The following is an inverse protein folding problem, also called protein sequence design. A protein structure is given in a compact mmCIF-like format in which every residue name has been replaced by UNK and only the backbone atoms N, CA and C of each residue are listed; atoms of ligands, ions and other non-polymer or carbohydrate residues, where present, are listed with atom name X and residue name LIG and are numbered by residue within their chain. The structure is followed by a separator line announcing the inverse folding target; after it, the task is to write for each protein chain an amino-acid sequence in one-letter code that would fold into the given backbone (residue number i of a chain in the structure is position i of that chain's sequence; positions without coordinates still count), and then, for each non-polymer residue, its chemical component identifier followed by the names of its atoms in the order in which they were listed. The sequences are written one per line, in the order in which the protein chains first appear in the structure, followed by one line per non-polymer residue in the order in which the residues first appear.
data_IF_242137792459
#
_entry.id   IF_242137792459
#
_cell.length_a   1.000
_cell.length_b   1.000
_cell.length_c   1.000
_cell.angle_alpha   90.00
_cell.angle_beta   90.00
_cell.angle_gamma   90.00
#
_symmetry.space_group_name_H-M   'P 1'
#
loop_
_entity.id
_entity.type
_entity.pdbx_description
1 polymer ?
#
# COMPACT_ATOMS: atom_id res chain seq x y z
N UNK A 1 -14.48 2.29 8.80
CA UNK A 1 -13.82 2.59 7.95
C UNK A 1 -13.29 1.60 6.66
N UNK A 2 -12.27 0.62 6.80
CA UNK A 2 -11.98 -0.42 5.49
C UNK A 2 -13.28 -0.30 4.85
N UNK A 3 -14.23 -1.08 5.45
CA UNK A 3 -15.40 -1.28 4.74
C UNK A 3 -16.23 -0.30 3.82
N UNK A 4 -16.04 1.09 3.94
CA UNK A 4 -16.08 1.85 3.14
C UNK A 4 -15.16 2.26 2.17
N UNK A 5 -13.48 2.59 2.71
CA UNK A 5 -12.69 2.52 1.52
C UNK A 5 -12.87 1.68 0.23
N UNK A 6 -13.22 0.53 0.42
CA UNK A 6 -13.55 -0.80 -0.32
C UNK A 6 -14.66 -0.72 -0.73
N UNK A 7 -15.60 -0.69 -0.64
CA UNK A 7 -16.49 0.23 -1.79
C UNK A 7 -16.40 1.12 -2.55
N UNK A 8 -15.81 1.76 -2.25
CA UNK A 8 -15.28 2.72 -2.85
C UNK A 8 -14.27 2.02 -4.30
N UNK A 9 -13.57 1.57 -3.37
CA UNK A 9 -12.57 0.47 -4.46
C UNK A 9 -13.26 -0.35 -5.78
N UNK A 10 -14.14 -1.16 -5.07
CA UNK A 10 -15.22 -2.04 -5.77
C UNK A 10 -15.85 -1.01 -6.92
N UNK A 11 -16.51 0.36 -6.46
CA UNK A 11 -16.88 1.12 -7.43
C UNK A 11 -16.13 1.89 -8.70
N UNK A 12 -14.99 1.86 -8.44
CA UNK A 12 -13.95 2.45 -9.31
C UNK A 12 -13.37 1.44 -9.99
N UNK A 13 -13.38 -0.01 -9.47
CA UNK A 13 -13.19 -0.98 -11.13
C UNK A 13 -14.32 -1.47 -11.45
N UNK A 14 -15.59 -1.44 -11.05
CA UNK A 14 -16.46 -1.27 -12.27
C UNK A 14 -16.82 -0.73 -12.84
N UNK A 15 -16.46 0.75 -12.28
CA UNK A 15 -16.04 2.07 -13.10
C UNK A 15 -14.82 2.02 -14.35
N UNK A 16 -13.94 0.91 -14.34
CA UNK A 16 -13.24 0.81 -15.15
C UNK A 16 -13.51 -0.18 -16.09
N UNK A 17 -14.61 -1.05 -15.83
CA UNK A 17 -15.57 -2.38 -16.52
C UNK A 17 -14.19 -3.68 -16.09
N UNK A 18 -13.88 -3.35 -14.83
CA UNK A 18 -13.28 -4.58 -13.80
C UNK A 18 -14.06 -5.07 -13.13
N UNK A 19 -14.45 -6.71 -13.24
CA UNK A 19 -15.34 -6.88 -12.33
C UNK A 19 -14.66 -7.78 -11.56
N UNK A 20 -13.69 -8.20 -11.53
CA UNK A 20 -12.82 -8.82 -10.13
C UNK A 20 -11.53 -7.74 -9.86
N UNK A 21 -11.10 -7.80 -8.35
CA UNK A 21 -10.17 -7.45 -7.67
C UNK A 21 -9.17 -8.93 -7.21
N UNK A 22 -7.96 -8.36 -6.90
CA UNK A 22 -6.86 -9.21 -5.95
C UNK A 22 -6.81 -8.87 -4.71
N UNK A 23 -7.60 -8.66 -3.68
CA UNK A 23 -7.46 -7.81 -2.73
C UNK A 23 -8.59 -8.79 -1.61
N UNK A 24 -8.65 -8.97 -0.46
CA UNK A 24 -7.66 -8.47 0.09
C UNK A 24 -6.36 -9.69 0.34
N UNK A 25 -5.16 -8.86 0.53
CA UNK A 25 -4.11 -9.59 0.92
C UNK A 25 -3.81 -9.64 2.43
N UNK A 26 -4.74 -10.98 2.56
CA UNK A 26 -4.36 -11.38 4.50
C UNK A 26 -3.33 -12.35 4.86
N UNK A 27 -2.20 -12.29 4.65
CA UNK A 27 -0.88 -12.10 4.48
C UNK A 27 -0.52 -11.67 6.36
N UNK A 28 -0.07 -12.12 7.26
CA UNK A 28 0.11 -12.06 8.42
C UNK A 28 1.98 -12.35 8.38
N UNK A 29 2.24 -11.02 8.24
CA UNK A 29 3.69 -10.56 7.80
C UNK A 29 4.57 -10.77 9.02
N UNK A 30 5.09 -11.41 9.75
CA UNK A 30 5.56 -11.73 10.68
C UNK A 30 7.65 -11.27 10.80
N UNK A 31 7.80 -11.41 9.76
CA UNK A 31 9.20 -10.37 9.49
C UNK A 31 9.23 -8.80 8.66
N UNK A 32 9.48 -8.24 8.87
CA UNK A 32 9.51 -6.81 8.34
C UNK A 32 10.38 -6.55 7.10
N UNK A 33 11.87 -7.73 6.97
CA UNK A 33 12.67 -8.23 6.00
C UNK A 33 11.98 -8.11 4.50
N UNK A 34 10.66 -8.81 4.49
CA UNK A 34 9.84 -9.10 3.40
C UNK A 34 9.61 -8.06 2.69
N UNK A 35 9.57 -7.87 1.27
CA UNK A 35 9.39 -6.90 0.70
C UNK A 35 7.53 -6.40 0.65
N UNK A 36 6.90 -7.33 0.83
CA UNK A 36 5.43 -7.10 0.70
C UNK A 36 4.36 -6.99 2.10
N UNK A 37 5.61 -6.91 2.95
CA UNK A 37 4.91 -6.57 4.51
C UNK A 37 3.72 -5.36 4.69
N UNK A 38 4.20 -4.17 3.66
CA UNK A 38 3.22 -3.07 3.70
C UNK A 38 1.64 -4.14 3.13
N UNK A 39 1.74 -5.16 2.27
CA UNK A 39 0.59 -5.61 2.09
C UNK A 39 -0.27 -6.48 3.16
N UNK A 40 0.38 -6.40 4.51
CA UNK A 40 -0.06 -7.12 5.32
C UNK A 40 -0.62 -6.14 6.93
N UNK A 41 -1.78 -6.15 7.25
CA UNK A 41 -2.65 -5.29 7.99
C UNK A 41 -1.86 -5.74 9.09
N UNK A 42 -1.05 -6.61 9.45
CA UNK A 42 -0.35 -6.94 11.05
C UNK A 42 0.16 -7.95 11.10
N UNK A 43 1.39 -8.10 12.03
CA UNK A 43 2.21 -9.41 12.60
C UNK A 43 1.21 -10.37 13.51
N UNK A 44 -0.33 -9.27 14.13
CA UNK A 44 -1.34 -10.39 14.91
C UNK A 44 -2.69 -10.46 14.25
N UNK A 45 -2.27 -11.97 13.87
CA UNK A 45 -3.52 -12.36 13.17
C UNK A 45 -5.45 -11.99 13.69
N UNK A 46 -5.10 -11.36 14.59
CA UNK A 46 -6.45 -11.03 15.00
C UNK A 46 -6.81 -9.72 14.47
N UNK A 47 -5.86 -8.89 14.29
CA UNK A 47 -6.24 -7.84 13.37
C UNK A 47 -6.02 -8.07 11.83
N UNK A 48 -6.27 -8.80 11.20
CA UNK A 48 -5.83 -9.77 9.91
C UNK A 48 -7.20 -9.92 9.70
N UNK A 49 -7.64 -10.50 11.07
CA UNK A 49 -8.98 -11.33 11.07
C UNK A 49 -9.88 -10.15 10.83
N UNK A 50 -9.80 -9.57 11.67
CA UNK A 50 -10.96 -7.95 12.00
C UNK A 50 -10.66 -7.08 10.52
N UNK A 51 -9.83 -7.40 9.70
CA UNK A 51 -9.61 -6.59 8.62
C UNK A 51 -10.10 -6.95 7.59
N UNK A 52 -10.82 -8.40 7.70
CA UNK A 52 -11.50 -9.05 6.57
C UNK A 52 -12.81 -8.24 5.83
N UNK A 53 -13.40 -7.41 7.28
CA UNK A 53 -14.46 -7.17 6.60
C UNK A 53 -14.55 -6.20 5.58
N UNK A 54 -13.27 -5.77 4.46
CA UNK A 54 -12.88 -5.73 3.05
C UNK A 54 -13.99 -5.95 1.95
N UNK A 55 -13.76 -7.70 2.25
CA UNK A 55 -14.54 -8.66 1.61
C UNK A 55 -16.04 -8.13 1.32
N UNK A 56 -17.13 -8.15 2.58
CA UNK A 56 -18.04 -7.57 1.95
C UNK A 56 -18.43 -6.23 1.60
N UNK A 57 -17.50 -5.21 1.89
CA UNK A 57 -17.03 -4.21 1.47
C UNK A 57 -16.92 -4.03 -0.11
N UNK A 58 -16.23 -5.06 -0.69
CA UNK A 58 -15.94 -5.39 -2.03
C UNK A 58 -17.27 -6.24 -2.85
N UNK A 59 -17.49 -7.07 -2.15
CA UNK A 59 -18.71 -7.91 -2.83
C UNK A 59 -20.16 -7.59 -2.75
N UNK A 60 -20.40 -6.94 -1.82
CA UNK A 60 -21.87 -7.00 -0.71
C UNK A 60 -21.69 -7.84 -0.03
N UNK A 61 -22.85 -7.39 1.32
CA UNK A 61 -23.39 -8.75 2.43
C UNK A 61 -23.70 -10.31 1.51
N UNK A 62 -22.68 -11.43 2.53
CA UNK A 62 -22.85 -12.62 2.08
C UNK A 62 -24.60 -12.91 2.21
N UNK A 63 -25.27 -13.64 1.40
CA UNK A 63 -26.67 -14.58 1.98
C UNK A 63 -26.48 -15.10 3.15
N UNK A 64 -27.41 -14.98 3.66
CA UNK A 64 -27.81 -15.63 5.46
C UNK A 64 -27.02 -17.06 5.63
N UNK A 65 -27.01 -17.84 4.45
CA UNK A 65 -26.67 -19.10 4.61
C UNK A 65 -25.62 -19.86 3.65
N UNK A 66 -24.80 -18.67 3.45
CA UNK A 66 -23.50 -18.92 2.65
C UNK A 66 -22.59 -19.90 2.93
N UNK A 67 -22.16 -20.72 2.64
CA UNK A 67 -20.92 -21.59 3.37
C UNK A 67 -19.23 -20.51 3.15
N UNK A 68 -18.72 -20.56 4.71
CA UNK A 68 -17.39 -19.71 4.57
C UNK A 68 -16.53 -20.51 4.14
N UNK A 69 -15.77 -19.99 3.29
CA UNK A 69 -14.83 -20.66 2.90
C UNK A 69 -13.58 -19.29 1.71
N UNK A 70 -12.10 -19.56 2.31
CA UNK A 70 -11.18 -18.80 2.00
C UNK A 70 -10.23 -18.97 0.45
N UNK A 71 -10.80 -18.17 -0.34
CA UNK A 71 -9.74 -18.79 -1.78
C UNK A 71 -8.16 -18.28 -1.69
N UNK A 72 -7.60 -19.27 -1.30
CA UNK A 72 -6.06 -19.36 -1.32
C UNK A 72 -5.63 -19.16 -2.63
N UNK A 73 -4.37 -18.68 -3.05
CA UNK A 73 -3.50 -18.59 -3.66
C UNK A 73 -2.18 -19.02 -3.66
N UNK A 74 -1.51 -20.01 -4.27
CA UNK A 74 -0.13 -20.91 -4.31
C UNK A 74 0.81 -19.86 -5.27
N UNK A 75 1.83 -19.19 -4.52
CA UNK A 75 2.86 -18.45 -5.19
C UNK A 75 3.73 -18.91 -6.46
N UNK A 76 4.31 -20.65 -5.86
CA UNK A 76 5.39 -21.00 -6.51
C UNK A 76 5.49 -22.51 -6.27
N UNK A 77 5.27 -23.43 -7.45
CA UNK A 77 5.39 -24.87 -7.28
C UNK A 77 7.04 -25.26 -7.88
N UNK A 78 7.57 -25.23 -8.23
CA UNK A 78 8.60 -25.19 -9.18
C UNK A 78 9.48 -23.79 -8.66
N UNK A 79 11.26 -24.31 -8.12
CA UNK A 79 12.04 -23.37 -8.07
C UNK A 79 13.90 -23.80 -8.82
N UNK A 80 13.91 -23.04 -9.68
CA UNK A 80 13.56 -21.84 -10.25
C UNK A 80 12.38 -22.26 -11.32
N UNK A 81 11.58 -20.81 -11.52
CA UNK A 81 10.37 -20.98 -12.01
C UNK A 81 10.51 -22.05 -13.40
N UNK A 82 9.34 -22.59 -14.09
CA UNK A 82 9.51 -23.26 -14.86
C UNK A 82 9.86 -24.08 -14.84
N UNK A 83 11.15 -25.19 -14.17
CA UNK A 83 12.04 -25.84 -14.05
C UNK A 83 11.86 -27.05 -14.14
N UNK A 84 9.86 -27.96 -14.05
CA UNK A 84 9.45 -28.80 -14.55
C UNK A 84 7.67 -28.30 -14.52
N UNK A 85 7.81 -27.63 -15.73
CA UNK A 85 6.24 -27.00 -16.02
C UNK A 85 5.18 -28.09 -15.79
N UNK A 86 5.25 -29.17 -16.73
CA UNK A 86 4.11 -30.12 -16.48
C UNK A 86 3.82 -30.79 -15.43
N UNK A 87 5.02 -30.82 -14.52
CA UNK A 87 4.84 -31.19 -12.98
C UNK A 87 3.87 -30.22 -12.35
N UNK A 88 4.45 -28.51 -12.21
CA UNK A 88 3.74 -27.67 -12.04
C UNK A 88 2.25 -27.29 -12.19
N UNK A 89 1.81 -28.26 -13.31
CA UNK A 89 0.33 -27.98 -13.73
C UNK A 89 -0.21 -28.97 -13.00
N UNK A 90 0.18 -30.63 -13.42
CA UNK A 90 -0.29 -31.48 -12.44
C UNK A 90 -0.21 -31.39 -11.21
N UNK A 91 0.48 -30.90 -10.23
CA UNK A 91 0.56 -30.52 -8.75
C UNK A 91 -0.50 -29.25 -8.54
N UNK A 92 -0.57 -28.13 -9.00
CA UNK A 92 -1.23 -27.06 -9.07
C UNK A 92 -2.69 -27.58 -9.33
N UNK A 93 -3.02 -27.96 -10.05
CA UNK A 93 -4.64 -29.09 -10.63
C UNK A 93 -5.00 -29.81 -9.84
N UNK A 94 -4.06 -30.60 -9.34
CA UNK A 94 -4.07 -31.77 -8.60
C UNK A 94 -4.55 -31.36 -7.04
N UNK A 95 -3.57 -30.03 -6.18
CA UNK A 95 -3.78 -30.10 -5.24
C UNK A 95 -5.56 -28.85 -5.28
N UNK A 96 -5.73 -28.68 -6.38
CA UNK A 96 -7.08 -28.50 -6.66
C UNK A 96 -7.14 -26.94 -6.73
N UNK A 97 -6.15 -26.19 -7.35
CA UNK A 97 -6.38 -24.80 -7.87
C UNK A 97 -7.26 -24.97 -8.92
N UNK A 98 -8.47 -24.30 -9.03
CA UNK A 98 -9.39 -24.09 -9.56
C UNK A 98 -8.60 -22.83 -11.18
N UNK A 99 -8.41 -21.93 -11.37
CA UNK A 99 -8.06 -21.05 -11.97
C UNK A 99 -6.39 -20.48 -12.18
N UNK A 100 -5.75 -20.83 -12.99
CA UNK A 100 -4.36 -20.51 -13.11
C UNK A 100 -4.09 -19.20 -14.34
N UNK A 101 -3.23 -18.51 -13.38
CA UNK A 101 -2.86 -17.02 -13.71
C UNK A 101 -1.53 -17.44 -15.03
N UNK A 102 -1.55 -17.88 -15.90
CA UNK A 102 -0.74 -17.03 -16.79
C UNK A 102 -0.54 -16.48 -17.73
N UNK A 103 0.07 -15.50 -17.40
CA UNK A 103 -0.41 -14.51 -18.36
C UNK A 103 0.19 -14.25 -19.61
N UNK A 104 1.13 -15.12 -19.70
CA UNK A 104 1.99 -14.75 -21.47
C UNK A 104 2.04 -16.25 -22.33
N UNK A 105 2.46 -17.53 -22.26
CA UNK A 105 2.35 -18.83 -22.09
C UNK A 105 1.21 -19.46 -22.45
N UNK A 106 0.16 -19.02 -21.90
CA UNK A 106 -0.94 -19.75 -22.27
C UNK A 106 -1.19 -20.77 -22.66
N UNK A 107 -0.90 -20.90 -24.22
CA UNK A 107 -1.31 -21.71 -24.98
C UNK A 107 -0.33 -23.59 -24.53
N UNK A 108 0.84 -23.37 -24.03
CA UNK A 108 1.88 -24.15 -23.33
C UNK A 108 0.86 -24.95 -22.23
N UNK A 109 0.36 -23.92 -21.27
CA UNK A 109 -0.47 -24.71 -19.77
C UNK A 109 -1.79 -25.44 -21.09
N UNK A 110 -2.36 -24.90 -21.54
CA UNK A 110 -3.60 -25.68 -22.45
C UNK A 110 -3.50 -27.06 -23.09
N UNK A 111 -2.12 -27.04 -23.94
CA UNK A 111 -1.46 -28.19 -24.15
C UNK A 111 -1.32 -29.46 -23.49
N UNK A 112 -0.49 -28.74 -22.03
CA UNK A 112 -0.09 -29.73 -21.19
C UNK A 112 -1.10 -30.14 -20.44
N UNK A 113 -2.01 -29.33 -19.77
CA UNK A 113 -3.14 -29.61 -19.20
C UNK A 113 -4.04 -30.66 -19.98
N UNK A 114 -4.34 -30.31 -21.64
CA UNK A 114 -5.19 -31.15 -22.35
C UNK A 114 -4.55 -32.74 -22.41
N UNK A 115 -3.08 -32.91 -22.45
CA UNK A 115 -2.27 -33.79 -22.59
C UNK A 115 -2.62 -34.39 -21.01
N UNK A 116 -2.53 -34.12 -20.27
CA UNK A 116 -2.94 -34.74 -18.26
C UNK A 116 -3.91 -35.19 -18.71
N UNK A 117 -5.00 -34.52 -18.70
CA UNK A 117 -6.33 -35.15 -18.71
C UNK A 117 -6.54 -36.62 -19.88
N UNK A 118 -5.98 -36.15 -21.07
CA UNK A 118 -6.11 -37.35 -21.75
C UNK A 118 -5.40 -38.60 -21.60
N UNK A 119 -4.54 -38.52 -20.83
CA UNK A 119 -3.60 -39.59 -20.33
C UNK A 119 -4.24 -40.06 -19.26
N UNK A 120 -5.62 -39.62 -18.60
CA UNK A 120 -6.13 -39.62 -16.95
C UNK A 120 -4.63 -40.02 -15.75
N UNK A 121 -3.82 -38.68 -16.30
CA UNK A 121 -2.93 -38.24 -14.87
C UNK A 121 -3.80 -37.11 -13.94
N UNK A 122 -3.99 -36.35 -14.70
CA UNK A 122 -5.45 -35.52 -13.99
C UNK A 122 -6.79 -36.02 -14.69
N UNK A 123 -8.03 -36.77 -13.41
CA UNK A 123 -9.09 -36.67 -13.77
C UNK A 123 -10.01 -36.03 -14.17
N UNK A 124 -10.60 -36.13 -15.21
CA UNK A 124 -11.80 -35.12 -15.74
C UNK A 124 -12.68 -34.86 -14.53
N UNK A 125 -13.33 -35.36 -13.21
CA UNK A 125 -13.86 -34.73 -12.56
C UNK A 125 -13.49 -33.55 -11.75
N UNK A 126 -11.73 -33.45 -11.83
CA UNK A 126 -11.16 -32.24 -11.22
C UNK A 126 -11.13 -31.42 -11.89
N UNK A 127 -11.41 -31.26 -13.33
CA UNK A 127 -11.70 -30.51 -14.11
C UNK A 127 -13.19 -29.76 -14.04
N UNK A 128 -13.90 -30.92 -14.14
CA UNK A 128 -15.35 -30.44 -13.54
C UNK A 128 -15.69 -29.47 -12.51
N UNK A 129 -15.00 -29.96 -11.36
CA UNK A 129 -15.13 -29.11 -10.14
C UNK A 129 -14.87 -27.73 -10.85
N UNK A 130 -13.41 -27.31 -10.92
CA UNK A 130 -12.61 -26.25 -11.29
C UNK A 130 -13.26 -25.04 -11.80
N UNK A 131 -14.04 -25.86 -13.59
CA UNK A 131 -15.23 -25.46 -14.30
C UNK A 131 -16.44 -24.73 -13.28
N UNK A 132 -17.00 -25.90 -12.62
CA UNK A 132 -18.36 -25.16 -12.01
C UNK A 132 -17.82 -24.70 -10.65
N UNK A 133 -16.65 -24.21 -10.07
CA UNK A 133 -16.85 -23.26 -9.08
C UNK A 133 -16.53 -22.15 -10.16
N UNK A 134 -15.69 -21.76 -11.07
CA UNK A 134 -15.55 -20.50 -11.92
C UNK A 134 -16.74 -20.44 -12.71
N UNK A 135 -17.56 -21.15 -12.78
CA UNK A 135 -18.94 -20.99 -13.67
C UNK A 135 -19.86 -19.97 -12.42
N UNK A 136 -19.26 -20.48 -11.25
CA UNK A 136 -20.78 -20.07 -9.94
C UNK A 136 -20.13 -19.11 -9.82
N UNK A 137 -18.89 -18.80 -9.48
CA UNK A 137 -18.41 -17.51 -9.15
C UNK A 137 -19.34 -16.21 -10.50
N UNK A 138 -19.15 -16.52 -11.86
CA UNK A 138 -19.44 -15.69 -12.81
C UNK A 138 -21.30 -15.60 -12.35
N UNK A 139 -21.60 -16.61 -12.39
CA UNK A 139 -23.00 -16.25 -12.51
C UNK A 139 -23.74 -15.75 -11.20
N UNK A 140 -23.00 -16.32 -9.76
CA UNK A 140 -23.67 -15.56 -8.83
C UNK A 140 -23.29 -14.06 -8.89
N UNK A 141 -22.32 -13.74 -9.49
CA UNK A 141 -22.17 -11.89 -9.77
C UNK A 141 -22.67 -11.18 -10.63
N UNK A 142 -23.83 -12.62 -11.64
CA UNK A 142 -24.63 -11.32 -12.67
C UNK A 142 -23.38 -11.36 -13.78
N UNK A 143 -22.11 -11.72 -14.27
CA UNK A 143 -21.50 -11.53 -15.41
C UNK A 143 -22.00 -12.05 -16.58
N UNK A 144 -22.97 -13.09 -16.86
CA UNK A 144 -23.70 -13.70 -17.95
C UNK A 144 -24.66 -12.82 -18.36
N UNK A 145 -25.22 -11.60 -17.67
CA UNK A 145 -26.34 -10.47 -16.90
C UNK A 145 -25.83 -9.07 -17.57
N UNK A 146 -24.87 -9.05 -16.94
CA UNK A 146 -24.22 -8.02 -17.37
C UNK A 146 -22.53 -7.94 -17.68
N UNK A 147 -22.33 -8.43 -18.88
CA UNK A 147 -21.17 -9.14 -19.34
C UNK A 147 -20.11 -7.53 -20.24
N UNK A 148 -20.50 -6.34 -20.14
CA UNK A 148 -20.35 -5.17 -20.63
C UNK A 148 -20.14 -4.10 -19.59
N UNK A 149 -19.17 -3.02 -19.43
CA UNK A 149 -18.81 -2.01 -18.79
C UNK A 149 -19.91 -1.21 -18.77
N UNK A 150 -20.20 -0.48 -17.71
CA UNK A 150 -21.31 0.19 -17.24
C UNK A 150 -20.67 1.51 -17.62
N UNK A 151 -20.89 2.49 -18.64
CA UNK A 151 -20.01 3.75 -18.60
C UNK A 151 -20.66 5.11 -18.11
N UNK A 152 -21.56 5.01 -17.30
CA UNK A 152 -22.42 5.68 -16.57
C UNK A 152 -21.19 6.32 -15.40
N UNK A 153 -20.95 4.77 -14.90
CA UNK A 153 -20.26 4.94 -13.61
C UNK A 153 -18.59 5.52 -13.86
N UNK A 154 -18.19 6.06 -14.34
CA UNK A 154 -17.09 6.70 -15.49
C UNK A 154 -16.73 8.03 -14.27
N UNK A 155 -17.38 8.61 -13.76
CA UNK A 155 -17.80 9.72 -12.95
C UNK A 155 -17.74 9.20 -11.57
N UNK A 156 -17.39 8.34 -11.18
CA UNK A 156 -17.26 8.09 -9.99
C UNK A 156 -15.48 8.31 -9.46
N UNK A 157 -15.00 7.45 -10.12
CA UNK A 157 -13.70 7.61 -10.40
C UNK A 157 -12.80 8.91 -9.41
N UNK A 158 -12.41 8.23 -8.43
CA UNK A 158 -11.80 9.61 -8.01
C UNK A 158 -12.63 10.46 -7.51
N UNK A 159 -13.81 10.59 -6.96
CA UNK A 159 -14.56 11.60 -6.60
C UNK A 159 -14.43 12.40 -5.08
N UNK A 160 -15.15 13.60 -5.00
CA UNK A 160 -14.32 14.04 -4.28
C UNK A 160 -15.05 13.47 -2.46
N UNK A 161 -15.98 12.46 -2.71
CA UNK A 161 -16.67 11.98 -1.53
C UNK A 161 -15.63 10.70 -1.10
N UNK A 162 -14.29 10.50 -2.00
CA UNK A 162 -13.90 8.99 -1.48
C UNK A 162 -12.55 9.52 -1.23
N UNK A 163 -12.13 10.95 -1.46
CA UNK A 163 -10.90 11.61 -0.98
C UNK A 163 -11.12 11.87 0.68
N UNK A 164 -12.32 11.74 1.28
CA UNK A 164 -12.01 12.56 2.56
C UNK A 164 -12.35 11.66 3.61
N UNK A 165 -12.35 10.39 3.45
CA UNK A 165 -12.65 9.47 4.57
C UNK A 165 -11.11 8.62 5.42
N UNK A 166 -9.68 9.69 5.51
CA UNK A 166 -8.52 8.87 5.42
C UNK A 166 -7.78 9.88 6.34
N UNK A 167 -8.11 10.59 7.90
CA UNK A 167 -7.58 11.34 7.98
C UNK A 167 -7.48 11.10 9.90
N UNK A 168 -6.57 10.69 10.61
CA UNK A 168 -6.06 11.21 12.19
C UNK A 168 -4.53 10.47 12.44
N UNK A 169 -3.64 11.66 12.86
CA UNK A 169 -3.56 12.50 14.17
C UNK A 169 -2.23 12.48 14.76
N UNK A 170 -2.05 13.04 16.14
CA UNK A 170 -0.90 14.25 16.46
C UNK A 170 0.02 13.90 17.62
N UNK A 171 0.73 15.46 17.84
CA UNK A 171 1.83 15.17 18.55
C UNK A 171 2.62 16.43 18.58
N UNK A 172 2.26 17.44 17.80
CA UNK A 172 0.98 18.01 17.08
C UNK A 172 0.19 18.50 17.74
N UNK A 173 -0.60 19.75 17.64
CA UNK A 173 -0.55 20.25 16.04
C UNK A 173 0.65 21.18 16.19
N UNK A 174 1.17 21.25 15.57
CA UNK A 174 2.12 22.32 14.71
C UNK A 174 1.02 23.65 14.74
N UNK A 175 1.54 24.87 15.22
CA UNK A 175 1.05 26.17 14.61
C UNK A 175 0.42 26.61 13.22
N UNK A 176 -0.47 26.48 12.70
CA UNK A 176 -0.92 26.77 11.24
C UNK A 176 -0.25 28.19 10.98
N UNK A 177 -0.44 29.17 12.00
CA UNK A 177 0.57 30.37 11.95
C UNK A 177 1.31 30.27 12.55
N UNK A 178 2.81 30.64 11.96
CA UNK A 178 4.30 31.55 11.84
C UNK A 178 4.44 31.80 10.65
N UNK A 179 5.37 32.75 11.33
CA UNK A 179 6.16 33.82 10.53
C UNK A 179 6.89 32.87 9.18
N UNK A 180 7.49 32.00 9.50
CA UNK A 180 8.10 31.11 8.02
C UNK A 180 8.62 29.66 8.36
N UNK A 181 8.44 28.91 8.01
CA UNK A 181 8.70 27.41 8.32
C UNK A 181 9.09 26.75 6.69
N UNK A 182 9.90 25.22 6.98
CA UNK A 182 10.49 24.87 6.19
C UNK A 182 10.12 23.79 5.93
N UNK A 183 9.49 23.02 4.81
CA UNK A 183 9.03 21.92 4.44
C UNK A 183 10.86 20.81 3.49
N UNK A 184 10.91 19.68 3.92
CA UNK A 184 12.25 19.32 3.26
C UNK A 184 12.10 18.14 3.03
N UNK A 185 12.88 17.07 2.83
CA UNK A 185 13.29 15.92 2.66
C UNK A 185 12.99 15.38 0.88
N UNK A 186 13.27 13.73 0.50
CA UNK A 186 13.11 13.65 -0.45
C UNK A 186 11.67 13.16 -0.92
N UNK A 187 10.82 13.13 -0.16
CA UNK A 187 9.41 12.37 -0.06
C UNK A 187 8.00 13.08 0.38
N UNK A 188 9.09 15.01 0.07
CA UNK A 188 7.51 15.88 0.67
C UNK A 188 7.27 16.43 -0.72
N UNK A 189 7.49 16.37 -1.86
CA UNK A 189 6.90 16.69 -2.73
C UNK A 189 6.88 15.93 -3.86
N UNK A 190 6.88 14.29 -3.17
CA UNK A 190 6.85 13.30 -4.35
C UNK A 190 5.71 12.47 -4.16
N UNK A 191 4.80 12.66 -4.80
CA UNK A 191 3.46 11.82 -4.94
C UNK A 191 3.59 10.03 -4.99
N UNK A 192 4.34 9.88 -6.27
CA UNK A 192 4.95 8.69 -6.09
C UNK A 192 5.45 8.00 -4.81
N UNK A 193 6.14 8.20 -4.40
CA UNK A 193 6.81 7.93 -2.86
C UNK A 193 5.90 7.80 -1.59
N UNK A 194 5.06 9.04 -2.11
CA UNK A 194 4.03 8.67 -0.38
C UNK A 194 2.63 7.70 -1.28
N UNK A 195 3.14 6.82 -2.26
CA UNK A 195 2.04 5.66 -2.56
C UNK A 195 2.62 4.86 -2.54
N UNK A 196 3.78 4.35 -3.19
CA UNK A 196 4.43 3.32 -3.16
C UNK A 196 4.49 2.32 -3.60
N UNK A 197 5.00 1.17 -3.77
CA UNK A 197 4.21 -0.11 -4.54
C UNK A 197 3.08 -0.29 -5.03
N UNK A 198 2.64 -1.32 -6.35
CA UNK A 198 1.24 -1.60 -7.08
C UNK A 198 0.54 0.03 -7.15
N UNK A 199 1.19 1.14 -7.02
CA UNK A 199 0.61 2.35 -7.81
C UNK A 199 1.22 2.93 -9.25
N UNK A 200 -0.21 2.59 -10.01
CA UNK A 200 -0.08 3.32 -11.47
C UNK A 200 1.12 1.67 -12.41
N UNK A 201 2.59 1.91 -11.40
CA UNK A 201 3.65 0.74 -12.32
C UNK A 201 3.64 -0.11 -11.31
N UNK A 202 4.20 -1.05 -11.16
CA UNK A 202 4.19 -2.30 -10.50
C UNK A 202 5.18 -2.23 -9.17
N UNK A 203 6.43 -1.59 -9.32
CA UNK A 203 7.36 -1.48 -8.60
C UNK A 203 7.12 -0.15 -7.95
N UNK A 204 5.99 0.26 -8.48
CA UNK A 204 5.58 2.36 -8.10
C UNK A 204 6.23 2.99 -9.07
N UNK A 205 6.20 4.24 -8.59
CA UNK A 205 7.22 5.34 -9.20
C UNK A 205 7.62 6.51 -8.44
N UNK A 206 8.34 7.48 -9.11
CA UNK A 206 8.88 8.90 -8.42
C UNK A 206 8.10 9.89 -9.09
N UNK A 207 8.08 10.67 -8.51
CA UNK A 207 7.85 12.07 -9.24
C UNK A 207 6.00 12.66 -9.25
N UNK A 208 5.56 13.23 -9.89
CA UNK A 208 4.56 13.76 -9.59
C UNK A 208 3.54 13.72 -10.70
N UNK A 209 4.09 13.25 -12.12
CA UNK A 209 3.14 13.59 -13.36
C UNK A 209 2.29 12.28 -14.00
N UNK A 210 2.82 11.02 -12.61
CA UNK A 210 1.86 10.17 -13.38
C UNK A 210 0.24 9.74 -12.74
N UNK A 211 0.03 10.34 -11.70
CA UNK A 211 -1.21 10.21 -11.07
C UNK A 211 -1.58 11.52 -10.53
N UNK A 212 -2.80 11.74 -10.04
CA UNK A 212 -3.35 12.91 -9.42
C UNK A 212 -3.70 12.61 -7.92
N UNK A 213 -3.05 13.97 -7.14
CA UNK A 213 -3.24 13.48 -5.46
C UNK A 213 -2.71 14.97 -5.06
N UNK A 214 -2.82 14.86 -3.60
CA UNK A 214 -1.81 16.06 -3.03
C UNK A 214 -0.64 15.63 -2.17
N UNK A 215 0.73 16.06 -2.79
CA UNK A 215 2.04 15.87 -2.06
C UNK A 215 1.40 16.36 -0.64
N UNK A 216 2.69 15.63 0.30
CA UNK A 216 2.50 16.57 1.33
C UNK A 216 3.03 17.91 1.63
N UNK A 217 4.08 18.64 1.11
CA UNK A 217 4.21 19.78 0.34
C UNK A 217 2.85 20.66 0.32
N UNK A 218 2.54 20.07 -1.13
CA UNK A 218 1.49 20.81 -1.18
C UNK A 218 0.15 20.90 -0.09
N UNK A 219 -0.15 20.08 1.23
CA UNK A 219 -0.98 19.90 1.89
C UNK A 219 -0.18 20.90 2.91
N UNK A 220 0.98 21.11 3.16
CA UNK A 220 0.96 21.75 4.38
C UNK A 220 1.18 23.31 3.85
N UNK A 221 1.01 23.53 2.40
CA UNK A 221 0.92 25.02 1.75
C UNK A 221 -0.83 25.34 1.99
N UNK A 222 -1.76 24.25 2.07
CA UNK A 222 -2.78 24.31 1.89
C UNK A 222 -3.64 24.50 3.38
N UNK A 223 -2.11 24.34 4.21
CA UNK A 223 -3.30 24.14 5.73
C UNK A 223 -2.68 25.59 6.84
N UNK A 224 -1.47 26.12 6.43
CA UNK A 224 -0.96 27.53 7.30
C UNK A 224 -1.85 28.33 6.83
N UNK A 225 -1.95 29.34 7.72
CA UNK A 225 -2.60 30.57 7.86
C UNK A 225 -1.56 31.95 6.48
N UNK A 226 -2.29 32.38 5.55
CA UNK A 226 -1.63 33.03 4.46
C UNK A 226 -0.52 33.70 4.89
N UNK A 227 -0.14 34.26 5.82
CA UNK A 227 0.69 34.89 6.24
C UNK A 227 2.42 33.86 6.75
N UNK A 228 2.26 32.74 6.35
CA UNK A 228 3.19 31.84 6.47
C UNK A 228 3.85 31.68 5.12
N UNK A 229 5.27 32.20 5.38
CA UNK A 229 6.25 31.32 4.59
C UNK A 229 6.67 30.42 4.70
N UNK A 230 6.08 29.65 3.45
CA UNK A 230 6.77 28.48 3.41
C UNK A 230 7.52 28.06 2.39
N UNK A 231 9.08 27.87 3.14
CA UNK A 231 10.34 27.34 2.33
C UNK A 231 10.35 25.74 1.86
N UNK A 232 10.16 25.27 0.69
CA UNK A 232 11.17 24.34 0.21
C UNK A 232 12.30 24.21 0.13
N UNK A 233 12.76 23.04 0.65
CA UNK A 233 14.07 22.45 -0.02
C UNK A 233 14.61 20.94 0.07
N UNK A 234 14.78 20.58 -0.69
CA UNK A 234 14.51 18.81 -0.56
C UNK A 234 15.92 18.12 0.32
N UNK A 235 16.77 19.01 0.16
CA UNK A 235 17.76 18.21 0.93
C UNK A 235 18.70 19.52 1.67
N UNK A 236 18.43 20.12 2.10
CA UNK A 236 19.05 21.63 3.01
C UNK A 236 20.20 20.86 3.66
N UNK A 237 21.51 22.22 3.20
CA UNK A 237 22.39 22.02 4.70
C UNK A 237 22.26 22.58 5.69
N UNK A 238 22.84 22.63 6.93
CA UNK A 238 22.55 22.85 8.30
C UNK A 238 22.81 24.79 7.68
N UNK A 239 23.77 25.45 7.24
CA UNK A 239 23.75 26.72 7.08
C UNK A 239 23.03 27.53 6.69
N UNK A 240 22.26 26.85 5.58
CA UNK A 240 20.55 27.60 5.38
C UNK A 240 19.77 27.02 6.20
N UNK A 241 19.67 26.21 7.24
CA UNK A 241 18.61 25.86 8.04
C UNK A 241 18.68 27.18 8.98
N UNK A 242 20.01 26.98 9.64
CA UNK A 242 20.17 27.59 10.05
C UNK A 242 20.33 29.51 10.24
N UNK A 243 20.19 29.64 9.03
CA UNK A 243 20.33 31.02 8.81
C UNK A 243 19.17 31.99 8.24
N UNK A 244 17.95 30.36 8.02
CA UNK A 244 17.02 30.84 7.41
C UNK A 244 15.74 31.32 8.67
N UNK A 245 15.90 31.83 9.48
CA UNK A 245 15.13 32.36 11.13
C UNK A 245 13.87 31.43 10.88
N UNK A 246 13.92 30.27 10.90
CA UNK A 246 12.50 28.90 10.84
C UNK A 246 11.76 29.14 11.99
N UNK A 247 10.63 28.98 12.21
CA UNK A 247 9.67 28.56 13.39
C UNK A 247 9.59 27.39 13.86
N UNK A 248 10.04 26.32 12.90
CA UNK A 248 9.84 24.96 12.84
C UNK A 248 10.14 24.55 11.50
N UNK A 249 10.33 23.16 10.93
CA UNK A 249 10.90 22.46 10.15
C UNK A 249 9.83 21.05 10.12
N UNK A 250 9.40 20.76 9.00
CA UNK A 250 8.35 19.32 8.51
C UNK A 250 9.60 18.81 7.56
N UNK A 251 10.27 17.28 8.06
CA UNK A 251 11.03 16.67 7.23
C UNK A 251 10.76 15.18 6.60
N UNK A 252 10.42 15.24 5.67
CA UNK A 252 9.74 14.27 4.99
C UNK A 252 10.50 12.95 4.09
N UNK A 253 11.13 12.08 4.51
CA UNK A 253 11.28 11.03 4.38
C UNK A 253 11.39 9.56 4.21
N UNK A 254 11.67 8.37 3.55
CA UNK A 254 11.55 7.34 3.88
C UNK A 254 12.18 6.02 2.87
N UNK A 255 11.50 4.78 2.71
CA UNK A 255 11.85 4.04 2.12
C UNK A 255 11.84 4.49 0.34
N UNK A 256 12.45 4.07 -0.84
CA UNK A 256 11.67 4.68 -1.86
C UNK A 256 10.54 3.80 -2.96
N UNK A 257 9.41 3.86 -3.58
CA UNK A 257 8.46 2.71 -4.38
C UNK A 257 9.65 1.04 -4.66
N UNK A 258 8.62 -0.22 -3.68
CA UNK A 258 8.95 -1.03 -4.04
C UNK A 258 7.78 -1.91 -4.21
N UNK A 259 8.14 -3.17 -4.23
CA UNK A 259 6.72 -4.65 -4.52
C UNK A 259 7.76 -5.58 -4.36
N UNK A 260 6.95 -6.84 -4.10
CA UNK A 260 7.81 -8.19 -3.87
C UNK A 260 9.32 -8.22 -3.26
N UNK A 261 9.86 -9.29 -4.17
CA UNK A 261 11.15 -9.21 -3.68
C UNK A 261 11.84 -8.30 -4.24
N UNK A 262 11.68 -7.19 -4.59
CA UNK A 262 12.37 -6.42 -4.98
C UNK A 262 12.35 -5.52 -4.12
N UNK A 263 11.82 -5.16 -2.83
CA UNK A 263 11.23 -5.17 -1.84
C UNK A 263 12.04 -5.86 -0.82
N UNK A 264 12.98 -6.85 -0.50
CA UNK A 264 13.24 -7.85 0.47
C UNK A 264 14.46 -7.21 0.78
N UNK A 265 14.74 -6.84 2.27
CA UNK A 265 15.64 -5.80 2.53
C UNK A 265 16.36 -6.42 3.77
N UNK A 266 17.62 -6.74 3.84
CA UNK A 266 18.44 -7.37 5.30
C UNK A 266 18.79 -5.90 6.25
N UNK A 267 18.82 -4.67 5.71
CA UNK A 267 19.23 -3.32 6.80
C UNK A 267 17.93 -2.92 6.98
N UNK A 268 16.67 -3.14 6.39
CA UNK A 268 15.85 -1.46 7.04
C UNK A 268 15.86 -0.41 7.45
N UNK A 269 17.00 -0.15 6.53
CA UNK A 269 17.47 1.81 6.57
C UNK A 269 16.75 2.24 5.36
N UNK A 270 16.65 3.99 5.92
CA UNK A 270 16.22 4.42 4.83
C UNK A 270 16.95 4.91 3.62
N UNK A 271 16.22 5.45 2.38
CA UNK A 271 17.61 5.89 1.62
C UNK A 271 18.04 7.22 2.22
N UNK A 272 19.44 7.55 1.39
CA UNK A 272 20.18 8.72 1.28
C UNK A 272 19.65 9.50 0.52
N UNK A 273 19.39 11.01 0.29
CA UNK A 273 20.09 11.87 1.48
C UNK A 273 19.20 12.27 3.01
N UNK A 274 18.12 11.20 2.80
CA UNK A 274 16.92 11.07 4.29
C UNK A 274 17.55 11.08 5.41
N UNK A 275 18.66 10.60 5.78
CA UNK A 275 19.40 10.58 6.76
C UNK A 275 20.31 11.99 7.19
N UNK A 276 20.60 12.22 6.03
CA UNK A 276 21.49 13.41 6.09
C UNK A 276 20.36 14.97 5.88
N UNK A 277 19.39 14.19 5.57
CA UNK A 277 18.74 15.88 5.70
C UNK A 277 17.94 16.11 7.02
N UNK A 278 17.55 14.56 8.10
CA UNK A 278 17.17 14.55 9.69
C UNK A 278 18.00 15.73 10.09
N UNK A 279 19.89 15.03 10.13
CA UNK A 279 20.70 15.70 11.01
C UNK A 279 20.95 17.07 10.71
N UNK A 280 21.04 17.66 9.00
CA UNK A 280 21.01 18.68 8.96
C UNK A 280 19.98 19.79 9.30
N UNK A 281 18.40 19.55 9.07
CA UNK A 281 17.59 20.17 9.71
C UNK A 281 17.94 19.79 11.45
N UNK A 282 16.89 19.20 11.76
CA UNK A 282 16.78 18.78 12.87
C UNK A 282 17.99 19.18 14.06
N UNK A 283 19.19 19.38 13.89
CA UNK A 283 20.46 19.43 14.33
C UNK A 283 20.51 21.06 14.42
N UNK A 284 19.86 22.15 13.77
CA UNK A 284 19.64 23.62 13.53
C UNK A 284 18.37 24.39 13.79
N UNK A 285 17.01 23.37 13.63
CA UNK A 285 15.34 24.12 14.08
C UNK A 285 14.85 22.51 14.69
N UNK A 286 13.83 23.40 15.47
CA UNK A 286 12.81 22.18 15.94
C UNK A 286 12.09 21.69 14.72
N UNK A 287 12.10 20.14 14.74
CA UNK A 287 11.75 18.96 13.64
C UNK A 287 10.89 18.26 13.71
N UNK A 288 9.75 18.34 12.80
CA UNK A 288 8.80 16.76 13.06
C UNK A 288 9.39 16.33 11.47
N UNK A 289 9.73 15.13 11.63
CA UNK A 289 10.04 13.80 11.00
C UNK A 289 8.77 13.14 10.43
N UNK A 290 8.40 13.37 9.16
CA UNK A 290 7.36 12.03 8.96
C UNK A 290 8.07 11.30 8.08
N UNK A 291 7.75 10.16 8.50
CA UNK A 291 8.68 8.80 7.95
C UNK A 291 7.52 8.27 6.84
N UNK A 292 8.11 7.82 5.94
CA UNK A 292 7.14 7.06 4.47
C UNK A 292 7.89 6.14 4.66
N UNK A 293 7.07 4.77 5.01
CA UNK A 293 8.02 3.14 4.70
C UNK A 293 6.38 2.39 4.17
N UNK A 294 7.32 0.98 4.19
CA UNK A 294 6.11 -0.24 3.99
C UNK A 294 5.76 -0.64 5.33
N UNK A 295 6.91 -0.50 5.99
CA UNK A 295 7.16 -1.25 7.41
C UNK A 295 8.15 -0.67 8.40
N UNK A 296 8.10 -1.04 9.50
CA UNK A 296 9.44 -0.51 10.57
C UNK A 296 10.93 -0.49 9.91
N UNK A 297 11.36 0.69 10.19
CA UNK A 297 13.17 0.90 9.57
C UNK A 297 13.86 1.14 10.77
N UNK A 298 14.88 0.97 10.35
CA UNK A 298 15.94 1.74 11.53
C UNK A 298 16.14 2.88 11.74
N UNK A 299 15.08 3.86 12.95
CA UNK A 299 15.51 5.09 13.36
C UNK A 299 16.25 5.50 14.48
N UNK A 300 16.53 4.67 15.15
CA UNK A 300 17.36 4.91 16.29
C UNK A 300 18.50 5.64 16.04
N UNK A 301 18.80 5.73 15.72
CA UNK A 301 20.18 6.71 15.19
C UNK A 301 19.61 8.28 15.10
N UNK A 302 18.72 8.34 14.67
CA UNK A 302 17.91 9.94 14.79
C UNK A 302 17.26 10.06 15.91
N UNK A 303 16.44 9.53 16.51
CA UNK A 303 15.66 9.84 17.35
C UNK A 303 15.75 10.98 18.28
N UNK A 304 17.47 10.79 18.53
CA UNK A 304 17.71 11.98 19.29
C UNK A 304 17.82 13.35 19.01
N UNK A 305 17.96 13.21 18.02
CA UNK A 305 17.77 15.16 16.91
C UNK A 305 16.42 14.77 16.59
N UNK A 306 15.27 14.17 16.81
CA UNK A 306 14.79 14.91 16.26
C UNK A 306 13.04 15.04 17.20
N UNK A 307 12.64 16.26 17.42
CA UNK A 307 11.55 16.54 18.76
C UNK A 307 10.37 15.43 18.00
N UNK A 308 9.87 15.37 17.34
CA UNK A 308 8.43 14.49 16.83
C UNK A 308 7.99 13.40 15.67
N UNK A 309 8.03 12.27 15.49
CA UNK A 309 8.32 11.28 14.62
C UNK A 309 6.99 11.00 14.58
N UNK A 310 6.40 10.80 13.37
CA UNK A 310 5.25 9.99 12.86
C UNK A 310 5.70 9.53 11.43
N UNK A 311 5.20 8.16 11.69
CA UNK A 311 4.65 6.63 10.89
C UNK A 311 3.71 7.36 10.20
N UNK A 312 4.12 7.68 8.64
CA UNK A 312 2.81 8.11 8.01
C UNK A 312 2.27 6.55 7.24
N UNK A 313 3.60 5.31 7.07
CA UNK A 313 3.35 4.51 6.33
C UNK A 313 3.20 4.82 5.34
N UNK A 314 2.60 4.26 3.99
CA UNK A 314 2.36 4.72 2.25
C UNK A 314 0.68 5.47 2.24
N UNK A 315 0.74 6.54 2.55
CA UNK A 315 -0.31 7.05 2.85
C UNK A 315 -1.11 6.98 1.28
N UNK A 316 -0.36 6.79 0.38
CA UNK A 316 -1.06 7.23 -1.01
C UNK A 316 -1.31 8.54 -1.73
N UNK A 317 -2.97 9.03 -2.55
CA UNK A 317 -2.51 10.22 -3.23
C UNK A 317 -3.09 11.35 -1.90
N UNK A 318 -3.53 11.36 -1.09
CA UNK A 318 -4.78 12.41 -0.13
C UNK A 318 -3.36 12.78 1.21
N UNK A 319 -2.19 13.43 0.59
CA UNK A 319 -1.43 14.22 1.90
C UNK A 319 -1.43 14.49 2.57
N UNK A 320 -3.07 15.30 1.97
CA UNK A 320 -3.94 16.67 3.02
C UNK A 320 -4.12 15.47 4.30
N UNK A 321 -4.29 14.38 4.81
CA UNK A 321 -4.45 13.29 5.51
C UNK A 321 -3.32 13.99 6.13
N UNK A 322 -2.02 13.69 5.91
CA UNK A 322 -0.80 14.17 7.14
C UNK A 322 -0.88 15.95 7.15
N UNK A 323 -1.18 16.51 6.57
CA UNK A 323 -1.07 17.66 7.22
C UNK A 323 -2.40 18.20 8.58
N UNK A 324 -3.63 17.71 8.23
CA UNK A 324 -4.75 17.85 9.03
C UNK A 324 -4.45 17.62 10.22
N UNK A 325 -3.22 16.09 10.22
CA UNK A 325 -2.86 15.45 11.66
C UNK A 325 -1.84 16.65 12.32
N UNK A 326 -0.70 16.77 11.26
CA UNK A 326 0.53 17.59 11.79
C UNK A 326 -0.07 19.11 12.07
N UNK A 327 -1.14 19.84 12.12
CA UNK A 327 -1.83 21.34 12.06
C UNK A 327 -3.40 20.99 13.48
N UNK A 328 -3.86 19.76 13.84
CA UNK A 328 -4.45 19.66 14.68
C UNK A 328 -5.75 20.23 14.70
N UNK A 329 -6.39 19.53 13.24
CA UNK A 329 -7.67 19.68 12.73
C UNK A 329 -8.24 17.95 13.33
N UNK A 330 -7.54 17.01 14.04
CA UNK A 330 -7.45 15.75 14.43
C UNK A 330 -6.46 14.98 15.48
N UNK A 331 -7.47 14.54 16.37
CA UNK A 331 -6.43 13.66 17.86
C UNK A 331 -6.26 12.57 17.65
N UNK A 332 -5.37 11.69 18.41
CA UNK A 332 -4.70 10.62 18.27
C UNK A 332 -5.75 9.25 18.43
N UNK A 333 -5.73 8.56 17.79
CA UNK A 333 -6.10 6.89 17.11
C UNK A 333 -5.43 5.85 16.94
N UNK A 334 -4.21 6.18 15.82
CA UNK A 334 -3.15 4.96 15.46
C UNK A 334 -2.54 4.28 16.18
N UNK A 335 -2.56 3.57 16.02
CA UNK A 335 -1.75 2.38 16.95
C UNK A 335 -0.40 1.75 16.03
N UNK A 336 0.45 1.31 16.32
CA UNK A 336 1.50 0.56 15.88
C UNK A 336 0.81 -0.68 15.66
N UNK A 337 0.59 -1.42 14.57
CA UNK A 337 0.03 -2.49 14.11
C UNK A 337 0.98 -3.89 13.97
N UNK A 338 2.55 -3.29 13.72
CA UNK A 338 3.71 -4.06 14.08
C UNK A 338 4.80 -3.45 14.88
N UNK A 339 5.10 -4.82 15.38
CA UNK A 339 6.69 -4.24 16.45
C UNK A 339 7.83 -3.66 15.63
N UNK A 340 8.13 -2.10 16.21
CA UNK A 340 9.28 -1.71 15.61
C UNK A 340 10.63 -1.90 16.59
N UNK A 341 11.50 -2.63 15.97
CA UNK A 341 12.82 -3.36 16.06
C UNK A 341 13.39 -2.10 17.15
N UNK A 342 14.52 -2.23 18.02
CA UNK A 342 15.55 -1.69 17.93
C UNK A 342 16.74 -1.83 16.81
N UNK A 343 17.37 -3.18 16.82
CA UNK A 343 18.25 -2.79 16.01
C UNK A 343 17.61 -4.58 14.58
N UNK A 344 18.46 -4.50 13.47
CA UNK A 344 17.76 -5.19 13.22
C UNK A 344 18.08 -6.89 13.15
N UNK A 345 19.02 -7.03 14.10
CA UNK A 345 19.26 -8.43 14.70
C UNK A 345 18.51 -9.39 15.45
N UNK A 346 17.44 -7.89 16.13
CA UNK A 346 16.06 -8.80 16.51
C UNK A 346 14.96 -9.03 16.51
N UNK A 347 15.10 -8.58 14.73
CA UNK A 347 13.81 -8.89 13.80
C UNK A 347 13.31 -10.49 13.43
N UNK A 348 13.52 -11.31 14.67
CA UNK A 348 13.47 -12.42 14.46
C UNK A 348 12.38 -13.23 16.11
#
# INVERSE_FOLDING_TARGET
MIYGIDAVHGHNNVATGIPYVFAPCIAVCRDPRWGRCYESYSEDHKIVQLMTEIIPGLQGDPPANSKKGVPFGLDRITSPPHANYSYSVEAGVGAGIDMIMVPYNFTEFIDDLTYQVKHNIIPMSRIDDAVKRILRVKFVMGLFENPMADNTLVNQLRSQAHRELAREAPLLPLPKKATKILVAGTHADNLGYQCGGWTIAWQGLSGNDLTTGTTILQAVKNMVDPSTQVVYSQNPDAEFVKSGKLSHAIVVVGEPSYAETNGDSLNLTISQPGPDTIYNVCGAVKCVVVLISGRPVVMQPYLSSIDALVAAWLPGTEGQGVADVLFGDYGFTGKLARTWFKTVDHSL
#
